data_IF_242213541377
#
_entry.id   IF_242213541377
#
_cell.length_a   1.000
_cell.length_b   1.000
_cell.length_c   1.000
_cell.angle_alpha   90.00
_cell.angle_beta   90.00
_cell.angle_gamma   90.00
#
_symmetry.space_group_name_H-M   'P 1'
#
loop_
_entity.id
_entity.type
_entity.pdbx_description
1 polymer ?
#
# COMPACT_ATOMS: atom_id res chain seq x y z
N UNK A 1 19.81 -5.22 10.80
CA UNK A 1 19.34 -6.04 10.77
C UNK A 1 17.71 -5.43 10.46
N UNK A 2 17.34 -6.12 9.93
CA UNK A 2 15.67 -5.54 9.42
C UNK A 2 14.61 -6.02 10.28
N UNK A 3 13.55 -5.37 10.26
CA UNK A 3 12.49 -5.42 11.65
C UNK A 3 12.21 -7.11 11.39
N UNK A 4 12.00 -8.09 12.99
CA UNK A 4 11.19 -9.12 13.20
C UNK A 4 10.07 -9.42 11.79
N UNK A 5 9.82 -10.61 11.53
CA UNK A 5 8.39 -11.38 11.00
C UNK A 5 7.34 -10.68 12.00
N UNK A 6 7.30 -10.33 13.07
CA UNK A 6 6.47 -10.29 14.41
C UNK A 6 5.75 -8.57 13.89
N UNK A 7 6.68 -7.63 13.72
CA UNK A 7 6.82 -5.92 13.67
C UNK A 7 6.38 -6.11 12.36
N UNK A 8 6.06 -6.89 11.24
CA UNK A 8 5.47 -6.62 9.80
C UNK A 8 4.08 -5.87 10.19
N UNK A 9 3.33 -6.96 11.51
CA UNK A 9 2.29 -6.45 11.13
C UNK A 9 2.03 -5.19 12.51
N UNK A 10 2.44 -4.54 12.94
CA UNK A 10 2.30 -3.82 14.41
C UNK A 10 2.47 -2.24 13.19
N UNK A 11 1.31 -1.72 13.11
CA UNK A 11 1.18 -0.63 12.74
C UNK A 11 2.35 0.48 13.79
N UNK A 12 3.39 0.78 12.48
CA UNK A 12 4.83 2.04 13.44
C UNK A 12 4.54 3.18 12.90
N UNK A 13 4.23 4.05 13.24
CA UNK A 13 4.40 5.20 13.19
C UNK A 13 5.18 5.50 11.92
N UNK A 14 5.39 6.20 10.61
CA UNK A 14 5.95 6.64 9.90
C UNK A 14 5.73 8.08 9.33
N UNK A 15 6.49 8.84 8.50
CA UNK A 15 6.87 10.32 7.63
C UNK A 15 6.62 10.17 6.72
N UNK A 16 5.78 11.16 6.49
CA UNK A 16 5.36 11.12 4.85
C UNK A 16 6.80 10.98 3.74
N UNK A 17 8.28 11.89 4.52
CA UNK A 17 9.10 11.79 3.58
C UNK A 17 9.94 10.60 3.56
N UNK A 18 9.61 10.00 4.57
CA UNK A 18 10.44 8.59 4.75
C UNK A 18 9.13 7.76 3.21
N UNK A 19 8.18 7.86 2.71
CA UNK A 19 8.10 7.26 1.88
C UNK A 19 8.23 7.91 0.62
N UNK A 20 8.14 9.61 0.56
CA UNK A 20 8.95 9.92 -0.58
C UNK A 20 9.88 9.59 -1.10
N UNK A 21 11.15 9.46 -0.18
CA UNK A 21 12.31 8.89 -0.11
C UNK A 21 12.26 7.47 -0.74
N UNK A 22 11.62 6.43 -0.39
CA UNK A 22 11.33 5.13 -0.87
C UNK A 22 10.75 5.03 -2.09
N UNK A 23 10.07 5.75 -2.80
CA UNK A 23 9.67 6.28 -3.87
C UNK A 23 10.45 6.82 -4.85
N UNK A 24 11.05 7.56 -4.13
CA UNK A 24 12.46 8.26 -5.06
C UNK A 24 13.58 7.55 -5.12
N UNK A 25 13.96 6.53 -4.15
CA UNK A 25 14.82 5.62 -4.83
C UNK A 25 14.32 4.72 -5.69
N UNK A 26 13.17 3.91 -5.79
CA UNK A 26 12.73 3.20 -6.74
C UNK A 26 12.57 3.67 -8.27
N UNK A 27 12.78 4.99 -8.35
CA UNK A 27 12.07 5.52 -9.27
C UNK A 27 13.17 5.95 -10.19
N UNK A 28 14.27 6.19 -9.25
CA UNK A 28 15.52 6.60 -10.01
C UNK A 28 16.53 5.43 -10.03
N UNK A 29 16.61 4.16 -9.07
CA UNK A 29 16.64 2.82 -9.59
C UNK A 29 17.22 2.02 -10.72
N UNK A 30 16.27 2.77 -11.71
CA UNK A 30 16.67 2.09 -13.09
C UNK A 30 16.55 2.97 -14.24
N UNK A 31 17.61 4.37 -13.96
CA UNK A 31 18.32 5.12 -14.42
C UNK A 31 19.13 4.69 -15.12
N UNK A 32 19.75 4.67 -15.82
CA UNK A 32 21.39 4.51 -17.06
C UNK A 32 21.38 2.66 -17.02
N UNK A 33 20.21 1.72 -16.84
CA UNK A 33 20.12 0.30 -16.70
C UNK A 33 19.00 0.11 -17.96
N UNK A 34 19.07 -1.09 -17.96
CA UNK A 34 18.06 -2.06 -19.22
C UNK A 34 17.07 -2.85 -17.95
N UNK A 35 16.90 -2.41 -16.35
CA UNK A 35 15.96 -2.31 -15.67
C UNK A 35 14.38 -2.08 -16.01
N UNK A 36 13.16 -2.09 -15.69
CA UNK A 36 12.00 -2.22 -15.16
C UNK A 36 11.35 -2.43 -14.08
N UNK A 37 10.73 -1.66 -13.52
CA UNK A 37 10.07 -1.48 -12.23
C UNK A 37 8.75 -2.14 -12.58
N UNK A 38 8.11 -2.31 -11.27
CA UNK A 38 6.41 -2.50 -11.00
C UNK A 38 6.29 -1.37 -9.90
N UNK A 39 5.08 -1.02 -10.35
CA UNK A 39 4.74 0.19 -9.01
C UNK A 39 3.06 -0.68 -8.93
N UNK A 40 3.01 -0.88 -7.60
CA UNK A 40 2.13 -1.58 -6.55
C UNK A 40 1.81 -0.48 -4.91
N UNK A 41 1.21 -0.63 -4.69
CA UNK A 41 0.65 -0.39 -3.02
C UNK A 41 0.01 -1.92 -2.48
N UNK A 42 -0.83 -2.68 -3.04
CA UNK A 42 -1.55 -3.75 -2.70
C UNK A 42 -0.91 -4.74 -3.62
N UNK A 43 -0.97 -6.45 -2.71
CA UNK A 43 -1.49 -7.65 -3.19
C UNK A 43 -1.95 -8.21 -2.33
N UNK A 44 -1.81 -9.77 -2.15
CA UNK A 44 -2.13 -10.79 -1.32
C UNK A 44 -2.40 -10.92 0.33
N UNK A 45 -0.79 -10.55 -0.07
CA UNK A 45 0.15 -10.05 1.41
C UNK A 45 -0.03 -9.02 2.26
N UNK A 46 -0.41 -7.91 1.47
CA UNK A 46 -0.55 -6.24 1.99
C UNK A 46 -1.55 -6.25 2.57
N UNK A 47 -1.95 -5.31 3.60
CA UNK A 47 -3.31 -4.53 3.95
C UNK A 47 -3.44 -3.62 2.50
N UNK A 48 -5.07 -2.95 3.07
CA UNK A 48 -4.99 -1.87 1.69
C UNK A 48 -4.63 -0.85 1.76
N UNK A 49 -4.21 -0.28 0.88
CA UNK A 49 -3.83 0.78 0.78
C UNK A 49 -4.12 2.55 1.41
N UNK A 50 -5.51 2.60 1.54
CA UNK A 50 -5.62 3.55 1.99
C UNK A 50 -5.95 3.48 3.50
N UNK A 51 -6.19 1.96 4.03
CA UNK A 51 -5.72 1.79 5.45
C UNK A 51 -4.58 2.19 6.08
N UNK A 52 -3.64 1.57 4.93
CA UNK A 52 -2.02 1.82 5.18
C UNK A 52 -1.42 3.24 5.56
N UNK A 53 -2.05 4.22 4.08
CA UNK A 53 -0.79 4.91 3.49
C UNK A 53 -2.27 6.38 3.36
N UNK A 54 -3.37 6.06 3.44
CA UNK A 54 -3.81 7.38 3.90
C UNK A 54 -5.02 7.13 5.47
N UNK A 55 -5.92 8.16 5.47
CA UNK A 55 -7.30 8.26 6.27
C UNK A 55 -8.64 7.79 5.88
N UNK A 56 -8.55 5.91 6.39
CA UNK A 56 -10.16 5.48 5.78
C UNK A 56 -11.43 5.51 6.73
N UNK A 57 -11.20 6.86 7.14
CA UNK A 57 -12.42 7.45 7.91
C UNK A 57 -13.55 7.61 6.57
N UNK A 58 -14.71 7.18 6.68
CA UNK A 58 -15.30 7.95 5.76
C UNK A 58 -15.63 8.62 4.97
N UNK A 59 -15.36 9.84 5.34
CA UNK A 59 -15.22 11.30 5.02
C UNK A 59 -14.08 11.62 4.18
N UNK A 60 -13.02 10.71 4.11
CA UNK A 60 -11.62 10.77 3.61
C UNK A 60 -11.74 9.48 2.69
N UNK A 61 -11.96 8.88 2.58
CA UNK A 61 -11.86 7.25 2.07
C UNK A 61 -11.94 7.73 0.53
N UNK A 62 -12.33 8.60 0.16
CA UNK A 62 -12.48 8.29 -1.60
C UNK A 62 -11.41 9.46 -1.94
N UNK A 63 -11.24 10.51 -1.62
CA UNK A 63 -10.25 11.56 -1.73
C UNK A 63 -8.78 11.00 -1.44
N UNK A 64 -8.83 10.09 -0.62
CA UNK A 64 -7.36 9.54 -0.31
C UNK A 64 -7.51 8.35 -0.98
N UNK A 65 -7.77 7.30 -1.61
CA UNK A 65 -8.15 6.46 -2.59
C UNK A 65 -7.88 6.90 -4.14
N UNK A 66 -8.34 7.91 -4.10
CA UNK A 66 -8.10 9.01 -5.76
C UNK A 66 -6.47 9.75 -5.26
N UNK A 67 -5.96 10.03 -4.28
CA UNK A 67 -5.00 10.39 -4.08
C UNK A 67 -3.60 9.39 -3.95
N UNK A 68 -3.77 8.37 -3.85
CA UNK A 68 -3.04 7.15 -4.01
C UNK A 68 -2.94 6.37 -5.38
N UNK A 69 -4.12 6.74 -5.90
CA UNK A 69 -4.51 5.85 -7.35
C UNK A 69 -3.58 6.95 -7.98
N UNK A 70 -3.64 8.40 -8.00
CA UNK A 70 -3.27 8.98 -8.96
C UNK A 70 -1.52 9.07 -8.71
N UNK A 71 -0.87 8.98 -7.49
CA UNK A 71 0.26 9.21 -7.30
C UNK A 71 0.64 7.83 -8.11
N UNK A 72 0.28 6.34 -7.88
CA UNK A 72 0.92 5.31 -8.58
C UNK A 72 0.57 5.36 -10.05
N UNK A 73 -0.57 6.07 -10.72
CA UNK A 73 -0.34 5.72 -12.16
C UNK A 73 0.84 7.18 -13.02
N UNK A 74 1.12 8.11 -11.59
CA UNK A 74 2.11 8.94 -12.29
C UNK A 74 3.78 8.24 -12.44
N UNK A 75 3.58 6.92 -11.55
CA UNK A 75 5.03 6.34 -11.91
C UNK A 75 5.70 5.76 -12.95
N UNK A 76 6.80 5.93 -12.80
CA UNK A 76 7.37 4.71 -14.21
C UNK A 76 7.42 3.25 -14.11
N UNK A 77 7.08 2.78 -14.89
CA UNK A 77 6.83 1.32 -14.52
C UNK A 77 5.63 0.82 -14.52
N UNK A 78 5.59 -0.58 -14.84
CA UNK A 78 4.04 -1.52 -14.51
C UNK A 78 3.59 -1.27 -13.58
N UNK A 79 2.09 -0.72 -13.64
CA UNK A 79 1.09 -0.50 -12.63
C UNK A 79 0.32 -2.16 -12.51
N UNK A 80 0.02 -2.15 -10.81
CA UNK A 80 -0.79 -3.39 -10.90
C UNK A 80 -1.56 -2.54 -10.16
N UNK A 81 -3.06 -2.92 -10.10
CA UNK A 81 -4.01 -2.73 -9.01
C UNK A 81 -4.36 -3.79 -8.75
N UNK A 82 -4.91 -4.45 -7.72
CA UNK A 82 -4.91 -5.27 -6.82
C UNK A 82 -6.58 -5.55 -6.70
N UNK A 83 -7.08 -6.28 -6.59
CA UNK A 83 -8.67 -6.60 -6.74
C UNK A 83 -9.56 -6.04 -5.23
N UNK A 84 -10.57 -5.25 -5.40
CA UNK A 84 -11.10 -3.99 -4.24
C UNK A 84 -10.27 -2.52 -4.36
N UNK A 85 -9.12 -2.42 -4.70
CA UNK A 85 -8.15 -1.33 -4.58
C UNK A 85 -8.62 -0.54 -5.73
N UNK A 86 -9.71 -0.97 -6.39
CA UNK A 86 -10.62 0.19 -7.53
C UNK A 86 -11.42 0.83 -7.15
N UNK A 87 -12.09 0.16 -6.23
CA UNK A 87 -13.02 0.55 -5.72
C UNK A 87 -13.16 1.51 -4.36
N UNK A 88 -11.97 1.33 -4.00
CA UNK A 88 -10.95 1.89 -2.68
C UNK A 88 -11.22 1.18 -1.40
N UNK A 89 -11.38 -0.02 -1.50
CA UNK A 89 -11.45 -1.22 -0.58
C UNK A 89 -10.90 -0.83 0.99
N UNK A 90 -11.26 -0.91 2.13
CA UNK A 90 -10.30 -0.62 3.19
C UNK A 90 -10.43 -2.00 3.94
N UNK A 91 -9.60 -1.85 5.12
CA UNK A 91 -9.03 -3.00 6.44
C UNK A 91 -10.53 -3.51 6.62
N UNK A 92 -10.62 -4.92 7.27
CA UNK A 92 -11.66 -5.47 7.57
C UNK A 92 -11.96 -4.57 9.55
N UNK A 93 -12.66 -4.50 9.73
CA UNK A 93 -12.63 -4.01 11.34
C UNK A 93 -12.04 -4.15 12.42
N UNK A 94 -11.41 -3.29 13.06
CA UNK A 94 -10.53 -4.29 13.97
C UNK A 94 -11.67 -4.76 15.49
N UNK A 95 -12.87 -4.54 15.09
CA UNK A 95 -13.67 -4.95 16.21
C UNK A 95 -13.91 -6.87 15.52
N UNK A 96 -13.65 -6.92 14.58
CA UNK A 96 -14.13 -8.40 14.39
C UNK A 96 -13.16 -9.68 14.72
N UNK A 97 -13.61 -10.55 15.86
CA UNK A 97 -12.89 -11.15 16.18
C UNK A 97 -12.29 -12.68 15.35
N UNK A 98 -11.05 -13.59 15.90
CA UNK A 98 -9.99 -13.45 15.17
C UNK A 98 -10.90 -14.92 14.01
N UNK A 99 -12.18 -15.47 14.96
CA UNK A 99 -12.56 -16.69 13.89
C UNK A 99 -13.49 -16.00 12.37
N UNK A 100 -13.53 -14.70 12.03
CA UNK A 100 -14.00 -14.31 10.98
C UNK A 100 -12.78 -14.25 10.04
N UNK A 101 -11.62 -14.16 10.59
CA UNK A 101 -10.15 -14.77 9.79
C UNK A 101 -10.56 -16.26 9.09
N UNK A 102 -11.26 -16.34 7.81
CA UNK A 102 -10.83 -17.59 7.70
C UNK A 102 -9.54 -17.66 7.07
N UNK A 103 -9.00 -18.86 7.07
CA UNK A 103 -7.80 -19.11 5.96
C UNK A 103 -8.10 -20.12 4.88
N UNK A 104 -8.02 -19.04 4.04
CA UNK A 104 -8.28 -19.82 2.73
C UNK A 104 -7.45 -20.92 2.53
N UNK A 105 -8.05 -22.06 2.99
CA UNK A 105 -7.60 -23.35 2.21
C UNK A 105 -7.16 -23.56 0.46
#
# INVERSE_FOLDING_TARGET
MGPSLEEKYIFMPWKLTKMKSIVEKWQSFIEGTDGWTTAFCENHDNGRSVSLFGPDAPEFREISAKMLALMMVTMTGTLFIYQGQEIGMINAPREWPIEEYKVQS
#
